data_IF_121983831633
#
_entry.id   IF_121983831633
#
_cell.length_a   1.000
_cell.length_b   1.000
_cell.length_c   1.000
_cell.angle_alpha   90.00
_cell.angle_beta   90.00
_cell.angle_gamma   90.00
#
_symmetry.space_group_name_H-M   'P 1'
#
loop_
_entity.id
_entity.type
_entity.pdbx_description
1 polymer ?
#
# COMPACT_ATOMS: atom_id res chain seq x y z
N UNK A 1 -11.46 -15.33 -30.88
CA UNK A 1 -11.68 -16.86 -29.98
C UNK A 1 -10.21 -17.55 -29.56
N UNK A 2 -10.25 -17.10 -28.44
CA UNK A 2 -8.66 -17.40 -27.53
C UNK A 2 -8.99 -17.68 -26.14
N UNK A 3 -9.13 -19.49 -26.28
CA UNK A 3 -8.81 -20.61 -25.25
C UNK A 3 -9.00 -20.19 -23.91
N UNK A 4 -10.08 -20.82 -23.19
CA UNK A 4 -9.48 -20.92 -21.85
C UNK A 4 -9.19 -22.39 -21.42
N UNK A 5 -8.19 -22.34 -21.04
CA UNK A 5 -7.47 -23.43 -20.06
C UNK A 5 -7.48 -23.24 -18.43
N UNK A 6 -8.26 -24.40 -18.02
CA UNK A 6 -8.64 -25.02 -16.82
C UNK A 6 -7.43 -25.05 -16.37
N UNK A 7 -7.09 -24.65 -14.81
CA UNK A 7 -5.95 -25.00 -13.50
C UNK A 7 -4.76 -25.17 -13.56
N UNK A 8 -4.42 -24.39 -12.98
CA UNK A 8 -3.22 -23.64 -12.47
C UNK A 8 -2.99 -22.66 -11.96
N UNK A 9 -2.60 -22.73 -10.39
CA UNK A 9 -2.66 -21.44 -9.53
C UNK A 9 -1.59 -19.96 -10.53
N UNK A 10 -2.40 -19.23 -10.74
CA UNK A 10 -2.32 -18.17 -11.58
C UNK A 10 -1.26 -17.18 -10.69
N UNK A 11 -0.36 -17.15 -10.53
CA UNK A 11 1.07 -16.33 -10.35
C UNK A 11 1.24 -15.36 -11.11
N UNK A 12 0.74 -14.29 -10.36
CA UNK A 12 0.63 -13.19 -11.02
C UNK A 12 2.19 -13.02 -12.23
N UNK A 13 2.30 -12.63 -13.13
CA UNK A 13 3.24 -12.44 -14.22
C UNK A 13 3.94 -11.22 -13.54
N UNK A 14 3.82 -10.30 -12.63
CA UNK A 14 4.54 -9.50 -12.07
C UNK A 14 5.19 -10.21 -10.78
N UNK A 15 4.50 -10.94 -10.31
CA UNK A 15 5.12 -11.50 -9.33
C UNK A 15 6.46 -12.93 -10.05
N UNK A 16 6.07 -13.17 -11.02
CA UNK A 16 7.25 -14.32 -11.71
C UNK A 16 8.49 -13.08 -12.03
N UNK A 17 8.38 -12.03 -12.50
CA UNK A 17 8.83 -11.01 -12.98
C UNK A 17 10.23 -10.47 -11.43
N UNK A 18 9.08 -10.73 -9.96
CA UNK A 18 9.78 -10.27 -8.99
C UNK A 18 10.81 -11.41 -8.44
N UNK A 19 10.17 -12.83 -8.75
CA UNK A 19 11.32 -13.77 -9.00
C UNK A 19 12.36 -13.89 -9.55
N UNK A 20 12.73 -14.30 -10.47
CA UNK A 20 13.83 -13.39 -11.78
C UNK A 20 14.88 -12.68 -11.24
N UNK A 21 14.45 -11.40 -10.41
CA UNK A 21 15.06 -10.57 -10.63
C UNK A 21 15.77 -10.83 -8.87
N UNK A 22 15.22 -11.42 -7.86
CA UNK A 22 16.04 -11.23 -6.85
C UNK A 22 16.96 -12.63 -6.92
N UNK A 23 16.78 -13.77 -7.97
CA UNK A 23 17.92 -15.05 -8.24
C UNK A 23 19.04 -13.56 -9.03
N UNK A 24 18.93 -12.88 -9.59
CA UNK A 24 20.13 -11.97 -10.19
C UNK A 24 21.29 -11.08 -9.43
N UNK A 25 22.40 -11.60 -9.70
CA UNK A 25 23.59 -10.76 -9.34
C UNK A 25 23.02 -8.73 -9.14
N UNK A 26 22.62 -8.55 -9.88
CA UNK A 26 22.12 -7.33 -9.82
C UNK A 26 21.18 -6.91 -8.50
N UNK A 27 20.66 -8.03 -8.31
CA UNK A 27 19.49 -7.61 -6.98
C UNK A 27 20.69 -7.74 -5.72
N UNK A 28 21.77 -8.31 -5.82
CA UNK A 28 22.72 -7.69 -4.34
C UNK A 28 23.08 -6.77 -4.56
N UNK A 29 23.61 -6.04 -5.85
CA UNK A 29 23.73 -4.36 -5.91
C UNK A 29 22.42 -3.47 -5.64
N UNK A 30 21.73 -3.20 -5.88
CA UNK A 30 20.16 -2.99 -5.22
C UNK A 30 20.01 -3.07 -4.03
N UNK A 31 20.41 -3.95 -3.11
CA UNK A 31 20.11 -4.42 -2.03
C UNK A 31 20.39 -3.61 -0.76
N UNK A 32 21.22 -2.37 -1.42
CA UNK A 32 21.97 -1.56 -0.41
C UNK A 32 21.21 -0.41 -0.54
N UNK A 33 20.13 -0.81 -1.35
CA UNK A 33 19.27 0.49 -1.17
C UNK A 33 18.25 0.46 -0.28
N UNK A 34 17.66 1.03 0.83
CA UNK A 34 17.33 1.10 1.78
C UNK A 34 15.11 1.94 1.54
N UNK A 35 14.66 0.66 0.78
CA UNK A 35 13.47 0.85 0.86
C UNK A 35 12.45 0.63 1.98
N UNK A 36 11.59 1.46 2.09
CA UNK A 36 10.03 1.03 3.04
C UNK A 36 9.66 -0.33 2.50
N UNK A 37 8.34 -1.12 2.95
CA UNK A 37 7.82 -2.15 2.87
C UNK A 37 6.25 -1.48 2.15
N UNK A 38 6.17 -2.11 0.49
CA UNK A 38 5.02 -1.76 -0.38
C UNK A 38 3.32 -1.65 0.57
N UNK A 39 2.94 -0.40 0.70
CA UNK A 39 1.80 -0.29 1.64
C UNK A 39 0.47 -0.31 0.61
N UNK A 40 -0.60 -1.27 1.50
CA UNK A 40 -1.74 -1.51 0.94
C UNK A 40 -2.79 -0.64 0.58
N UNK A 41 -3.31 -0.54 -0.19
CA UNK A 41 -4.67 0.46 -0.18
C UNK A 41 -5.35 0.11 1.16
N UNK A 42 -5.98 0.81 1.92
CA UNK A 42 -7.14 0.65 3.04
C UNK A 42 -8.66 0.00 2.55
N UNK A 43 -9.36 -1.02 2.83
CA UNK A 43 -10.20 -1.52 2.11
C UNK A 43 -11.06 -0.45 2.86
N UNK A 44 -11.90 -0.12 1.68
CA UNK A 44 -13.12 1.13 1.55
C UNK A 44 -12.16 2.13 1.56
N UNK A 45 -10.79 2.43 1.42
CA UNK A 45 -10.66 3.14 1.03
C UNK A 45 -9.32 3.44 -0.21
N UNK A 46 -8.52 4.25 -0.58
CA UNK A 46 -7.61 4.20 -1.73
C UNK A 46 -5.91 5.28 -1.49
N UNK A 47 -5.19 5.05 -1.75
CA UNK A 47 -3.74 5.88 -1.76
C UNK A 47 -4.09 7.19 -2.99
N UNK A 48 -3.97 8.39 -2.67
CA UNK A 48 -4.34 9.49 -3.54
C UNK A 48 -3.00 9.94 -4.02
N UNK A 49 -2.13 9.82 -5.19
CA UNK A 49 -1.23 10.29 -5.39
C UNK A 49 -0.36 9.83 -6.04
N UNK A 50 0.98 9.59 -5.83
CA UNK A 50 2.20 8.52 -5.86
C UNK A 50 2.97 8.19 -4.51
N UNK A 51 2.66 6.83 -4.50
CA UNK A 51 3.10 5.95 -2.91
C UNK A 51 4.49 5.06 -3.87
N UNK A 52 5.47 5.55 -3.72
CA UNK A 52 6.70 4.65 -3.67
C UNK A 52 6.91 4.20 -2.83
N UNK A 53 8.54 3.65 -2.47
CA UNK A 53 8.81 2.95 -1.38
C UNK A 53 10.15 3.50 -1.23
N UNK A 54 10.99 4.55 -1.87
CA UNK A 54 12.22 5.21 -1.60
C UNK A 54 12.27 6.08 0.12
N UNK A 55 13.17 6.09 0.46
CA UNK A 55 13.35 6.89 1.72
C UNK A 55 12.92 8.36 1.22
N UNK A 56 12.18 9.63 1.79
CA UNK A 56 11.44 10.50 1.83
C UNK A 56 10.02 10.25 0.95
N UNK A 57 9.50 9.38 0.29
CA UNK A 57 8.56 8.93 -0.22
C UNK A 57 7.45 9.27 0.78
N UNK A 58 6.23 9.70 -0.03
CA UNK A 58 5.02 10.44 0.99
C UNK A 58 3.97 9.20 0.76
N UNK A 59 2.85 8.83 0.86
CA UNK A 59 2.04 7.64 0.61
C UNK A 59 0.63 8.64 1.52
N UNK A 60 -0.35 8.74 0.93
CA UNK A 60 -1.37 9.50 1.18
C UNK A 60 -2.73 8.73 1.34
N UNK A 61 -3.44 8.80 2.31
CA UNK A 61 -4.47 7.68 2.41
C UNK A 61 -5.68 8.17 2.79
N UNK A 62 -6.66 8.15 2.15
CA UNK A 62 -8.26 8.62 2.23
C UNK A 62 -9.20 7.52 1.79
N UNK A 63 -10.03 7.71 2.64
CA UNK A 63 -11.84 6.88 3.18
C UNK A 63 -12.23 7.44 1.94
N UNK A 64 -13.12 6.35 1.28
CA UNK A 64 -14.81 6.56 0.82
C UNK A 64 -15.45 6.90 1.65
N UNK A 65 -16.36 7.47 1.40
CA UNK A 65 -17.51 8.13 1.96
C UNK A 65 -18.67 6.51 2.54
N UNK A 66 -19.36 6.46 3.28
CA UNK A 66 -18.90 7.14 4.22
C UNK A 66 -18.02 6.57 5.73
N UNK A 67 -16.99 6.21 5.21
CA UNK A 67 -15.96 5.77 5.73
C UNK A 67 -14.95 6.92 6.49
N UNK A 68 -14.57 6.52 7.53
CA UNK A 68 -13.52 7.48 8.34
C UNK A 68 -12.69 6.99 8.45
N UNK A 69 -11.27 7.81 8.33
CA UNK A 69 -9.21 7.18 8.20
C UNK A 69 -9.24 7.29 9.53
N UNK A 70 -9.18 5.91 10.50
CA UNK A 70 -8.26 5.78 11.64
C UNK A 70 -6.56 5.45 11.46
N UNK A 71 -6.32 6.07 12.15
CA UNK A 71 -4.69 6.06 11.91
C UNK A 71 -3.95 7.11 11.13
N UNK A 72 -2.69 7.44 10.36
CA UNK A 72 -2.33 8.52 10.53
C UNK A 72 -2.95 8.27 8.43
N UNK A 73 -3.25 9.95 8.06
CA UNK A 73 -3.35 10.24 6.97
C UNK A 73 -2.32 10.08 6.30
N UNK A 74 -1.00 10.81 6.55
CA UNK A 74 0.52 10.74 5.50
C UNK A 74 1.15 9.86 6.23
N UNK A 75 1.99 8.88 5.64
CA UNK A 75 3.31 8.23 5.95
C UNK A 75 4.38 8.19 5.22
N UNK A 76 5.55 8.97 5.54
CA UNK A 76 6.83 8.64 4.84
C UNK A 76 7.72 7.98 5.40
N UNK A 77 8.21 7.24 4.49
CA UNK A 77 9.30 6.66 4.07
C UNK A 77 10.54 6.72 4.26
N UNK A 78 11.48 6.97 5.96
CA UNK A 78 12.51 6.78 6.51
C UNK A 78 13.59 6.05 6.10
N UNK A 79 14.40 6.24 6.69
CA UNK A 79 16.42 6.27 6.07
C UNK A 79 16.40 4.70 6.80
N UNK A 80 15.75 4.35 8.14
CA UNK A 80 15.91 2.46 8.37
C UNK A 80 14.75 2.17 8.17
N UNK A 81 14.24 2.24 6.30
CA UNK A 81 13.10 1.42 6.00
C UNK A 81 12.28 1.17 6.87
N UNK A 82 11.47 2.47 7.53
CA UNK A 82 10.21 2.14 7.87
C UNK A 82 9.41 3.19 7.75
N UNK A 83 7.74 3.09 7.42
CA UNK A 83 7.23 4.36 7.35
C UNK A 83 6.72 4.80 8.78
N UNK A 84 7.02 6.12 8.66
CA UNK A 84 6.40 7.14 9.22
C UNK A 84 5.00 6.72 9.93
N UNK A 85 4.22 7.03 11.51
CA UNK A 85 2.89 6.95 12.23
C UNK A 85 2.41 5.60 12.24
N UNK A 86 0.96 5.41 11.94
CA UNK A 86 0.37 4.19 12.44
C UNK A 86 -0.03 3.60 10.92
N UNK A 87 -0.76 2.34 10.96
CA UNK A 87 -1.23 1.61 10.19
C UNK A 87 -2.52 2.56 9.70
N UNK A 88 -2.71 2.56 8.65
CA UNK A 88 -4.25 3.72 8.04
C UNK A 88 -5.46 2.73 7.52
N UNK A 89 -6.41 2.75 8.29
CA UNK A 89 -7.78 2.00 8.11
C UNK A 89 -9.13 2.77 7.92
N UNK A 90 -9.62 2.15 6.86
CA UNK A 90 -10.99 2.84 6.92
C UNK A 90 -12.36 2.31 7.78
N UNK A 91 -12.81 2.37 8.62
CA UNK A 91 -14.15 2.45 9.93
C UNK A 91 -14.73 2.82 9.76
N UNK A 92 -16.10 2.76 10.04
CA UNK A 92 -17.60 3.30 9.94
C UNK A 92 -17.46 3.18 11.74
N UNK A 93 -16.91 4.70 12.03
CA UNK A 93 -17.08 4.91 13.29
C UNK A 93 -18.22 5.71 13.82
N UNK A 94 -19.07 4.80 14.53
CA UNK A 94 -20.54 5.01 14.80
C UNK A 94 -20.30 6.85 15.73
N UNK A 95 -19.01 6.78 16.71
CA UNK A 95 -18.68 8.18 16.93
C UNK A 95 -18.83 9.42 15.63
N UNK A 96 -18.25 9.14 14.83
CA UNK A 96 -18.05 9.93 13.68
C UNK A 96 -19.44 10.44 13.23
N UNK A 97 -20.03 9.26 12.86
CA UNK A 97 -21.45 10.33 12.39
C UNK A 97 -22.25 10.77 14.49
N UNK A 98 -22.12 10.59 15.20
CA UNK A 98 -22.67 11.41 16.25
C UNK A 98 -22.41 12.45 16.20
N UNK A 99 -21.05 13.02 15.75
CA UNK A 99 -20.17 14.61 15.94
C UNK A 99 -20.79 14.76 14.89
N UNK A 100 -21.36 14.68 13.73
CA UNK A 100 -21.84 15.83 12.18
C UNK A 100 -23.06 15.36 12.02
N UNK A 101 -24.09 15.02 12.67
CA UNK A 101 -25.28 15.08 12.82
C UNK A 101 -26.26 15.84 13.68
N UNK A 102 -24.88 16.64 14.31
CA UNK A 102 -25.08 17.60 15.81
C UNK A 102 -24.93 19.24 15.13
N UNK A 103 -24.42 19.04 13.59
CA UNK A 103 -24.11 20.39 12.71
C UNK A 103 -25.21 20.81 12.11
#
# INVERSE_FOLDING_TARGET
MSFYAHGQNDVPVDQVYFRTLKDSLIYLLTSLVVECPKLQKPWNGQIIGTCETNVGDQCVFECRDPYNLVGSRVRVCQENGTWTGETSACGKNQYYRSVNELR
#
